data_IF_712805528312
#
_entry.id   IF_712805528312
#
_cell.length_a   1.000
_cell.length_b   1.000
_cell.length_c   1.000
_cell.angle_alpha   90.00
_cell.angle_beta   90.00
_cell.angle_gamma   90.00
#
_symmetry.space_group_name_H-M   'P 1'
#
loop_
_entity.id
_entity.type
_entity.pdbx_description
1 polymer ?
#
# COMPACT_ATOMS: atom_id res chain seq x y z
N UNK A 1 41.87 2.00 37.05
CA UNK A 1 41.89 1.52 35.48
C UNK A 1 40.98 2.16 34.63
N UNK A 2 41.14 2.90 33.66
CA UNK A 2 40.26 3.76 32.64
C UNK A 2 39.86 2.79 31.53
N UNK A 3 38.11 1.72 31.74
CA UNK A 3 38.38 1.21 30.28
C UNK A 3 38.52 1.78 29.04
N UNK A 4 39.70 1.25 27.99
CA UNK A 4 39.44 1.65 27.37
C UNK A 4 38.42 1.47 25.99
N UNK A 5 37.67 2.87 26.16
CA UNK A 5 36.37 2.51 24.79
C UNK A 5 36.82 1.68 23.45
N UNK A 6 36.60 0.66 23.00
CA UNK A 6 36.66 -0.03 22.21
C UNK A 6 36.06 0.75 20.90
N UNK A 7 36.92 1.62 20.35
CA UNK A 7 36.27 2.23 19.01
C UNK A 7 35.65 1.50 18.14
N UNK A 8 34.26 1.27 18.28
CA UNK A 8 33.48 0.75 17.14
C UNK A 8 34.16 1.12 15.45
N UNK A 9 34.83 0.58 14.92
CA UNK A 9 34.86 1.02 13.47
C UNK A 9 33.24 1.00 12.79
N UNK A 10 32.87 2.58 12.16
CA UNK A 10 31.53 2.31 11.80
C UNK A 10 31.49 3.18 10.55
N UNK A 11 30.92 2.53 9.62
CA UNK A 11 31.23 2.76 8.37
C UNK A 11 30.11 3.98 7.99
N UNK A 12 30.95 5.27 7.57
CA UNK A 12 29.86 6.42 7.03
C UNK A 12 29.18 6.28 6.15
N UNK A 13 29.09 5.69 5.41
CA UNK A 13 28.22 5.68 3.93
C UNK A 13 27.17 4.50 4.17
N UNK A 14 27.38 3.51 5.30
CA UNK A 14 26.06 2.87 5.95
C UNK A 14 25.22 3.80 6.26
N UNK A 15 25.41 4.67 7.35
CA UNK A 15 24.12 5.41 7.76
C UNK A 15 24.09 6.72 6.66
N UNK A 16 24.39 6.86 5.70
CA UNK A 16 24.13 7.59 4.83
C UNK A 16 23.03 6.76 3.66
N UNK A 17 23.12 5.72 3.48
CA UNK A 17 22.27 4.68 2.64
C UNK A 17 21.39 4.25 3.53
N UNK A 18 21.53 3.84 4.59
CA UNK A 18 19.95 3.78 5.66
C UNK A 18 19.42 4.79 5.65
N UNK A 19 20.05 5.95 5.69
CA UNK A 19 18.91 7.18 5.89
C UNK A 19 18.20 7.34 5.00
N UNK A 20 19.08 7.28 3.59
CA UNK A 20 18.04 7.70 2.28
C UNK A 20 17.57 5.95 2.07
N UNK A 21 17.51 5.03 2.35
CA UNK A 21 16.70 3.63 1.86
C UNK A 21 15.77 3.97 3.05
N UNK A 22 15.62 4.71 4.13
CA UNK A 22 14.48 5.11 4.89
C UNK A 22 13.64 6.46 4.70
N UNK A 23 13.81 7.27 3.62
CA UNK A 23 13.47 8.38 3.04
C UNK A 23 13.76 9.52 4.26
N UNK A 24 14.41 9.38 5.12
CA UNK A 24 14.65 10.77 6.07
C UNK A 24 15.70 11.61 5.30
N UNK A 25 15.33 13.17 5.71
CA UNK A 25 16.60 14.23 5.56
C UNK A 25 17.39 14.02 6.24
N UNK A 26 18.44 14.90 6.25
CA UNK A 26 19.46 15.02 7.33
C UNK A 26 19.25 16.14 8.33
N UNK A 27 18.51 16.66 8.14
CA UNK A 27 17.17 17.76 8.91
C UNK A 27 16.21 17.13 9.96
N UNK A 28 15.57 16.10 9.05
CA UNK A 28 14.30 15.38 10.17
C UNK A 28 15.20 14.61 11.16
N UNK A 29 16.92 13.84 10.64
CA UNK A 29 17.20 13.03 11.82
C UNK A 29 17.88 13.95 12.43
N UNK A 30 18.21 14.96 12.29
CA UNK A 30 18.93 16.19 13.75
C UNK A 30 18.17 16.17 14.54
N UNK A 31 16.65 16.64 13.87
CA UNK A 31 14.98 16.85 14.85
C UNK A 31 14.78 15.72 15.69
N UNK A 32 15.14 14.59 14.99
CA UNK A 32 15.15 13.30 15.80
C UNK A 32 15.80 12.84 16.87
N UNK A 33 16.65 13.12 16.58
CA UNK A 33 18.28 13.04 17.62
C UNK A 33 18.43 14.06 18.63
N UNK A 34 17.79 15.09 18.02
CA UNK A 34 18.23 16.54 19.23
C UNK A 34 19.60 16.63 18.97
N UNK A 35 20.07 16.47 17.67
CA UNK A 35 21.29 17.55 17.38
C UNK A 35 21.26 18.38 16.06
N UNK A 36 22.62 18.75 15.73
CA UNK A 36 22.54 19.49 14.09
C UNK A 36 22.61 19.04 13.24
N UNK A 37 22.02 19.30 12.56
CA UNK A 37 22.21 18.88 10.71
C UNK A 37 23.59 18.54 10.49
N UNK A 38 24.67 19.96 10.34
CA UNK A 38 26.04 19.66 10.21
C UNK A 38 26.50 18.38 10.90
N UNK A 39 26.36 18.00 12.34
CA UNK A 39 26.37 16.95 13.04
C UNK A 39 25.92 15.41 11.83
N UNK A 40 24.74 15.58 11.72
CA UNK A 40 24.60 14.12 10.46
C UNK A 40 25.67 14.13 9.60
N UNK A 41 25.96 15.36 8.87
CA UNK A 41 26.29 15.24 7.73
C UNK A 41 27.51 14.62 7.98
N UNK A 42 28.28 15.55 9.07
CA UNK A 42 29.72 15.13 9.39
C UNK A 42 30.13 13.61 9.62
N UNK A 43 29.08 12.88 10.49
CA UNK A 43 29.44 11.68 10.61
C UNK A 43 29.20 10.70 9.38
N UNK A 44 27.93 11.34 8.33
CA UNK A 44 27.96 10.61 6.77
C UNK A 44 29.26 10.86 6.09
N UNK A 45 29.87 12.13 6.69
CA UNK A 45 31.10 11.91 5.31
C UNK A 45 32.52 11.66 6.51
N UNK A 46 32.32 11.03 7.86
CA UNK A 46 33.52 10.21 8.40
C UNK A 46 34.11 11.29 9.13
N UNK A 47 34.04 12.34 9.10
CA UNK A 47 34.55 13.26 10.21
C UNK A 47 34.29 13.41 11.90
N UNK A 48 33.17 12.63 11.97
CA UNK A 48 32.50 12.32 13.83
C UNK A 48 31.60 10.69 13.43
N UNK A 49 31.49 10.59 14.89
CA UNK A 49 30.87 9.22 15.03
C UNK A 49 29.30 10.02 15.99
N UNK A 50 28.24 9.01 15.47
CA UNK A 50 27.38 9.07 16.63
C UNK A 50 27.56 8.37 17.87
N UNK A 51 27.21 8.42 19.14
CA UNK A 51 27.43 7.76 20.34
C UNK A 51 26.48 6.75 20.22
N UNK A 52 26.56 5.82 20.83
CA UNK A 52 26.11 4.07 20.89
C UNK A 52 24.25 3.97 21.48
N UNK A 53 23.84 5.45 22.02
CA UNK A 53 22.77 5.67 22.41
C UNK A 53 22.12 6.48 20.93
N UNK A 54 22.81 7.25 20.40
CA UNK A 54 21.95 7.69 19.02
C UNK A 54 21.60 6.73 18.03
N UNK A 55 23.00 5.86 17.71
CA UNK A 55 22.77 4.69 16.77
C UNK A 55 21.19 3.43 17.41
N UNK A 56 21.66 3.12 19.01
CA UNK A 56 20.23 2.89 19.19
C UNK A 56 19.17 3.35 19.02
N UNK A 57 18.62 5.00 18.73
CA UNK A 57 17.27 5.54 18.64
C UNK A 57 17.67 5.58 17.13
N UNK A 58 18.26 5.63 16.45
CA UNK A 58 18.19 5.70 14.63
C UNK A 58 18.14 4.72 14.37
N UNK A 59 18.28 3.12 15.20
CA UNK A 59 17.87 1.83 14.79
C UNK A 59 16.40 1.71 14.82
N UNK A 60 15.84 2.36 16.29
CA UNK A 60 14.07 2.65 16.50
C UNK A 60 13.42 3.01 14.97
N UNK A 61 14.30 4.54 14.97
CA UNK A 61 13.23 5.79 13.90
C UNK A 61 13.76 4.95 12.57
N UNK A 62 14.74 4.10 11.88
CA UNK A 62 14.47 3.31 10.61
C UNK A 62 13.79 1.84 10.87
N UNK A 63 13.30 1.78 11.92
CA UNK A 63 13.27 0.22 12.25
C UNK A 63 14.03 -0.80 11.50
N UNK A 64 15.32 -1.33 11.96
CA UNK A 64 16.41 -1.66 11.81
C UNK A 64 17.17 -2.10 12.73
N UNK A 65 17.28 -3.65 12.73
CA UNK A 65 17.99 -4.14 14.07
C UNK A 65 19.81 -2.91 13.84
N UNK A 66 19.70 -3.26 15.06
CA UNK A 66 21.08 -2.33 15.73
C UNK A 66 22.60 -3.02 14.78
N UNK A 67 22.27 -4.27 14.77
CA UNK A 67 23.79 -4.32 13.83
C UNK A 67 24.00 -4.36 12.25
N UNK A 68 22.69 -3.87 12.22
CA UNK A 68 23.01 -2.84 10.39
C UNK A 68 23.69 -1.89 10.19
N UNK A 69 24.18 -1.21 11.41
CA UNK A 69 24.68 -0.31 11.52
C UNK A 69 26.15 -0.62 11.12
N UNK A 70 26.68 -1.52 11.83
CA UNK A 70 27.87 -1.86 11.80
C UNK A 70 28.49 -2.67 10.86
N UNK A 71 27.37 -3.12 9.93
CA UNK A 71 27.71 -3.78 8.42
C UNK A 71 28.96 -2.90 7.42
N UNK A 72 29.45 -3.63 7.09
CA UNK A 72 30.56 -2.91 5.92
C UNK A 72 29.66 -3.43 4.73
N UNK A 73 29.04 -3.42 4.29
CA UNK A 73 27.95 -3.83 3.29
C UNK A 73 26.82 -2.69 3.63
N UNK A 74 26.43 -1.69 2.29
CA UNK A 74 25.49 -1.51 2.52
C UNK A 74 24.23 -2.38 1.74
N UNK A 75 22.87 -2.08 2.31
CA UNK A 75 22.10 -2.98 2.12
C UNK A 75 21.46 -2.34 0.84
N UNK A 76 21.74 -3.66 0.52
CA UNK A 76 20.60 -3.36 -1.15
C UNK A 76 19.30 -3.21 -1.18
N UNK A 77 18.87 -2.07 -1.49
CA UNK A 77 17.32 -2.21 -1.82
C UNK A 77 16.61 -2.34 -2.95
N UNK A 78 15.99 -3.54 -3.74
CA UNK A 78 15.50 -4.22 -4.91
C UNK A 78 15.55 -2.35 -5.47
N UNK A 79 15.94 -2.26 -6.57
CA UNK A 79 15.39 -0.58 -7.03
C UNK A 79 14.08 -1.10 -7.53
N UNK A 80 13.10 -0.86 -7.05
CA UNK A 80 11.93 -1.00 -8.06
C UNK A 80 11.46 0.06 -8.95
N UNK A 81 11.41 -0.08 -10.33
CA UNK A 81 11.62 0.38 -11.34
C UNK A 81 10.39 1.70 -11.07
N UNK A 82 10.58 2.08 -9.91
CA UNK A 82 9.61 4.01 -9.65
C UNK A 82 9.80 4.50 -10.44
N UNK A 83 9.23 3.86 -12.18
CA UNK A 83 9.26 5.37 -13.36
C UNK A 83 8.43 6.25 -12.59
N UNK A 84 7.58 6.34 -12.46
CA UNK A 84 6.22 7.40 -12.25
C UNK A 84 6.30 8.32 -11.01
N UNK A 85 7.10 8.19 -9.75
CA UNK A 85 6.79 9.58 -9.49
C UNK A 85 7.44 10.46 -9.84
N UNK A 86 6.76 11.82 -10.17
CA UNK A 86 7.26 13.12 -10.11
C UNK A 86 8.38 13.14 -9.67
N UNK A 87 9.79 13.25 -10.56
CA UNK A 87 11.08 13.08 -9.26
C UNK A 87 11.14 14.53 -8.09
N UNK A 88 10.38 15.29 -8.49
CA UNK A 88 9.99 16.03 -7.61
C UNK A 88 9.62 16.41 -6.08
N UNK A 89 8.92 14.68 -5.96
CA UNK A 89 7.99 14.55 -5.24
C UNK A 89 8.89 13.98 -3.63
N UNK A 90 9.15 14.27 -2.67
CA UNK A 90 9.43 13.06 -1.92
C UNK A 90 8.42 12.07 -1.10
N UNK A 91 9.00 10.91 -0.97
CA UNK A 91 8.38 9.96 -0.84
C UNK A 91 8.39 10.08 0.99
N UNK A 92 7.25 9.58 1.84
CA UNK A 92 7.64 10.13 3.02
C UNK A 92 8.04 8.32 3.59
N UNK A 93 8.92 8.52 5.24
CA UNK A 93 9.64 7.37 5.62
C UNK A 93 8.59 6.31 5.70
N UNK A 94 7.33 6.34 5.84
CA UNK A 94 6.46 5.54 5.93
C UNK A 94 6.28 4.67 4.68
N UNK A 95 6.18 5.40 3.60
CA UNK A 95 6.08 4.75 2.16
C UNK A 95 7.08 3.97 1.76
N UNK A 96 8.51 3.98 2.40
CA UNK A 96 9.62 3.07 2.39
C UNK A 96 9.71 2.43 3.18
N UNK A 97 9.24 2.54 4.78
CA UNK A 97 8.89 1.19 5.55
C UNK A 97 7.91 0.55 5.07
N UNK A 98 6.52 0.23 4.46
CA UNK A 98 5.56 0.10 4.03
C UNK A 98 6.05 -0.76 3.06
N UNK A 99 6.95 -0.28 1.68
CA UNK A 99 7.48 -0.67 0.97
C UNK A 99 8.43 -1.99 0.95
N UNK A 100 9.66 -1.44 1.88
CA UNK A 100 10.64 -2.74 2.05
C UNK A 100 9.70 -3.98 3.02
N UNK A 101 8.52 -3.60 4.07
CA UNK A 101 7.74 -4.72 4.41
C UNK A 101 7.73 -5.48 3.51
N UNK A 102 6.39 -5.15 2.29
CA UNK A 102 6.26 -6.00 1.50
C UNK A 102 7.35 -6.67 0.59
N UNK A 103 8.44 -5.89 0.37
CA UNK A 103 9.20 -6.88 -0.30
C UNK A 103 9.53 -8.36 0.47
N UNK A 104 9.95 -7.74 1.97
CA UNK A 104 10.45 -8.79 3.14
C UNK A 104 9.26 -10.18 3.27
N UNK A 105 8.11 -9.70 3.22
CA UNK A 105 7.22 -10.31 2.86
C UNK A 105 7.19 -11.36 1.63
N UNK A 106 7.56 -10.86 0.10
CA UNK A 106 7.54 -11.43 -0.44
C UNK A 106 8.71 -12.32 -0.84
N UNK A 107 9.65 -12.24 -0.37
CA UNK A 107 10.65 -13.03 -0.32
C UNK A 107 10.69 -13.78 0.71
N UNK A 108 10.39 -14.08 1.96
CA UNK A 108 9.84 -14.91 2.79
C UNK A 108 8.81 -15.85 2.28
N UNK A 109 8.05 -15.66 1.88
CA UNK A 109 6.88 -16.22 1.30
C UNK A 109 7.42 -17.10 -0.18
N UNK A 110 8.36 -16.44 -0.70
CA UNK A 110 8.90 -17.12 -1.72
C UNK A 110 10.01 -18.53 -1.75
N UNK A 111 10.41 -18.01 -0.45
CA UNK A 111 11.49 -19.05 0.71
C UNK A 111 10.47 -20.53 1.32
N UNK A 112 9.84 -20.29 1.04
CA UNK A 112 8.77 -20.60 2.34
C UNK A 112 7.84 -22.28 0.94
N UNK A 113 7.07 -20.95 0.17
CA UNK A 113 6.50 -21.61 -0.71
C UNK A 113 6.84 -21.72 -2.23
N UNK A 114 6.22 -22.36 -3.20
CA UNK A 114 6.63 -22.19 -4.41
C UNK A 114 5.52 -21.25 -5.09
N UNK A 115 4.52 -20.94 -4.50
CA UNK A 115 3.69 -19.46 -4.79
C UNK A 115 3.91 -18.31 -6.12
N UNK A 116 3.61 -18.45 -7.36
CA UNK A 116 3.96 -17.34 -8.13
C UNK A 116 2.33 -16.77 -8.45
N UNK A 117 2.39 -15.44 -8.69
CA UNK A 117 1.30 -14.67 -8.86
C UNK A 117 0.87 -15.35 -10.17
N UNK A 118 -0.53 -15.63 -10.35
CA UNK A 118 -0.76 -16.07 -11.84
C UNK A 118 -1.94 -14.39 -12.42
N UNK A 119 -1.12 -13.65 -12.82
CA UNK A 119 -1.75 -12.65 -13.45
C UNK A 119 -2.21 -12.68 -14.78
N UNK A 120 -3.82 -12.50 -14.76
CA UNK A 120 -4.10 -12.99 -16.24
C UNK A 120 -3.82 -11.97 -17.42
N UNK A 121 -3.27 -12.52 -18.35
CA UNK A 121 -2.99 -11.53 -19.49
C UNK A 121 -4.19 -11.13 -20.66
N UNK A 122 -4.31 -10.13 -20.81
CA UNK A 122 -5.26 -9.78 -21.59
C UNK A 122 -4.47 -8.86 -23.28
N UNK A 123 -5.53 -8.53 -24.27
CA UNK A 123 -4.72 -7.80 -25.09
C UNK A 123 -5.16 -5.89 -24.95
N UNK A 124 -3.36 -6.03 -25.30
CA UNK A 124 -3.00 -4.37 -24.63
C UNK A 124 -4.45 -3.44 -25.51
N UNK A 125 -4.59 -3.62 -26.70
CA UNK A 125 -5.56 -3.21 -27.40
C UNK A 125 -6.95 -2.75 -26.63
N UNK A 126 -7.62 -3.22 -25.75
CA UNK A 126 -8.78 -3.11 -24.50
C UNK A 126 -8.34 -2.09 -23.97
N UNK A 127 -9.99 -1.19 -24.23
CA UNK A 127 -10.28 -0.31 -23.38
C UNK A 127 -10.47 -0.45 -21.80
N UNK A 128 -9.85 0.05 -21.02
CA UNK A 128 -10.29 0.04 -19.63
C UNK A 128 -11.47 -0.28 -19.05
N UNK A 129 -12.71 0.05 -19.50
CA UNK A 129 -13.63 -0.65 -19.44
C UNK A 129 -14.29 -1.94 -20.03
N UNK A 130 -13.51 -2.06 -21.23
CA UNK A 130 -13.48 -3.60 -21.54
C UNK A 130 -12.32 -4.19 -21.03
N UNK A 131 -11.54 -4.22 -20.43
CA UNK A 131 -10.38 -4.93 -19.31
C UNK A 131 -11.19 -4.99 -18.38
N UNK A 132 -11.73 -4.24 -17.57
CA UNK A 132 -12.76 -4.29 -16.48
C UNK A 132 -13.49 -5.64 -16.67
N UNK A 133 -14.27 -5.43 -17.61
CA UNK A 133 -15.68 -6.87 -17.63
C UNK A 133 -15.08 -7.97 -18.04
N UNK A 134 -13.97 -8.30 -18.90
CA UNK A 134 -13.23 -9.18 -18.99
C UNK A 134 -12.47 -9.75 -18.08
N UNK A 135 -11.74 -8.77 -16.87
CA UNK A 135 -11.18 -9.51 -15.67
C UNK A 135 -12.27 -9.54 -14.72
N UNK A 136 -13.48 -9.09 -14.72
CA UNK A 136 -14.46 -9.51 -14.00
C UNK A 136 -15.10 -11.06 -14.59
N UNK A 137 -14.76 -11.56 -15.15
CA UNK A 137 -15.43 -12.60 -16.06
C UNK A 137 -14.25 -13.92 -15.57
N UNK A 138 -13.02 -13.29 -15.99
CA UNK A 138 -11.95 -14.09 -15.51
C UNK A 138 -11.85 -14.68 -13.87
N UNK A 139 -12.28 -13.83 -12.77
CA UNK A 139 -12.61 -13.98 -11.78
C UNK A 139 -13.88 -14.93 -11.72
N UNK A 140 -15.20 -14.81 -12.37
CA UNK A 140 -16.52 -15.43 -12.18
C UNK A 140 -16.56 -14.53 -10.74
N UNK A 141 -16.77 -13.45 -10.85
CA UNK A 141 -17.53 -12.47 -10.04
C UNK A 141 -18.61 -12.29 -10.76
N UNK A 142 -19.87 -12.24 -9.80
CA UNK A 142 -21.17 -11.68 -9.63
C UNK A 142 -20.75 -9.85 -9.20
N UNK A 143 -21.98 -9.00 -9.57
CA UNK A 143 -21.72 -7.88 -9.49
C UNK A 143 -22.62 -7.54 -7.09
N UNK A 144 -21.75 -7.63 -6.45
CA UNK A 144 -22.10 -7.26 -5.47
C UNK A 144 -22.24 -5.95 -4.83
N UNK A 145 -24.26 -5.86 -4.39
CA UNK A 145 -24.69 -4.52 -4.12
C UNK A 145 -25.25 -4.77 -2.67
N UNK A 146 -25.31 -3.75 -2.14
CA UNK A 146 -26.04 -3.26 -0.89
C UNK A 146 -25.28 -4.22 0.47
N UNK A 147 -23.88 -4.23 0.20
CA UNK A 147 -22.90 -4.75 1.22
C UNK A 147 -22.26 -3.57 2.34
N UNK A 148 -21.60 -3.51 3.23
CA UNK A 148 -21.10 -2.92 3.65
C UNK A 148 -19.27 -3.13 3.13
N UNK A 149 -18.82 -1.80 2.94
CA UNK A 149 -17.33 -1.99 2.29
C UNK A 149 -16.41 -2.46 3.05
N UNK A 150 -16.27 -2.61 4.58
CA UNK A 150 -15.54 -3.57 4.94
C UNK A 150 -15.74 -5.01 4.90
N UNK A 151 -16.59 -5.06 4.41
CA UNK A 151 -17.07 -6.38 4.06
C UNK A 151 -16.67 -6.85 2.70
N UNK A 152 -17.30 -5.90 1.50
CA UNK A 152 -16.79 -5.92 0.55
C UNK A 152 -15.31 -6.02 0.40
N UNK A 153 -14.36 -5.09 0.93
CA UNK A 153 -12.87 -5.19 0.60
C UNK A 153 -12.70 -6.65 1.45
N UNK A 154 -12.62 -6.92 2.38
CA UNK A 154 -12.76 -8.27 2.89
C UNK A 154 -12.63 -9.49 1.87
N UNK A 155 -13.82 -9.17 1.14
CA UNK A 155 -14.25 -10.49 0.22
C UNK A 155 -13.29 -10.09 -1.19
N UNK A 156 -12.97 -9.06 -1.50
CA UNK A 156 -12.37 -8.97 -2.38
C UNK A 156 -10.25 -9.20 -2.47
N UNK A 157 -10.11 -8.49 -0.79
CA UNK A 157 -9.18 -9.04 -0.77
C UNK A 157 -8.51 -10.86 -0.62
N UNK A 158 -9.80 -11.03 0.05
CA UNK A 158 -9.36 -12.62 -0.25
C UNK A 158 -9.33 -13.33 -1.76
N UNK A 159 -10.52 -12.87 -2.24
CA UNK A 159 -10.64 -13.68 -3.99
C UNK A 159 -9.44 -13.18 -4.46
N UNK A 160 -8.76 -12.27 -4.37
CA UNK A 160 -7.41 -11.85 -5.18
C UNK A 160 -6.75 -12.33 -4.57
N UNK A 161 -6.07 -12.47 -3.35
CA UNK A 161 -4.99 -13.68 -3.00
C UNK A 161 -5.33 -15.04 -3.05
N UNK A 162 -6.66 -15.19 -3.49
CA UNK A 162 -6.69 -17.08 -3.87
C UNK A 162 -6.52 -17.36 -5.01
N UNK A 163 -7.07 -16.27 -6.03
CA UNK A 163 -7.38 -16.35 -7.35
C UNK A 163 -6.22 -16.13 -7.86
N UNK A 164 -5.72 -15.56 -7.71
CA UNK A 164 -3.96 -14.70 -8.16
C UNK A 164 -2.67 -15.01 -7.56
N UNK A 165 -3.01 -15.34 -6.62
CA UNK A 165 -1.51 -15.36 -5.80
C UNK A 165 -0.47 -14.40 -5.53
N UNK A 166 -1.63 -13.54 -5.06
CA UNK A 166 -0.80 -11.57 -4.86
C UNK A 166 -1.01 -12.03 -3.19
N UNK A 167 -0.12 -11.08 -2.26
CA UNK A 167 0.00 -10.62 -1.46
C UNK A 167 -1.13 -9.45 -1.07
N UNK A 168 -1.52 -8.78 -0.26
CA UNK A 168 -2.23 -7.80 -0.29
C UNK A 168 -2.15 -7.44 1.51
N UNK A 169 -1.75 -5.99 1.59
CA UNK A 169 -1.34 -5.80 2.91
C UNK A 169 -1.59 -4.24 3.02
N UNK A 170 -1.99 -3.70 3.96
CA UNK A 170 -2.59 -2.36 4.22
C UNK A 170 -1.47 -2.17 5.65
N UNK A 171 -0.83 -0.44 5.14
CA UNK A 171 0.15 -0.30 5.81
C UNK A 171 -0.10 1.53 6.04
N UNK A 172 0.10 1.78 7.22
CA UNK A 172 0.27 3.61 7.81
C UNK A 172 0.95 4.17 6.43
N UNK A 173 1.08 4.58 5.35
CA UNK A 173 1.85 5.46 4.66
C UNK A 173 1.97 6.96 4.96
N UNK A 174 1.40 7.27 6.02
CA UNK A 174 1.07 8.67 6.13
C UNK A 174 1.80 9.86 5.10
N UNK A 175 1.06 9.60 3.74
CA UNK A 175 1.14 10.56 2.55
C UNK A 175 0.20 10.70 2.30
N UNK A 176 -0.29 12.28 2.09
CA UNK A 176 -1.45 12.75 1.40
C UNK A 176 -1.96 12.62 0.15
N UNK A 177 -1.04 12.03 -0.86
CA UNK A 177 -0.78 11.84 -2.22
C UNK A 177 -0.85 10.43 -2.44
N UNK A 178 -0.48 9.08 -1.76
CA UNK A 178 0.04 7.88 -1.65
C UNK A 178 -1.15 7.44 -0.74
N UNK A 179 -2.13 6.67 -1.93
CA UNK A 179 -3.20 6.24 -1.60
C UNK A 179 -2.68 4.23 -1.44
N UNK A 180 -2.49 3.92 -2.56
CA UNK A 180 -1.67 2.83 -2.38
C UNK A 180 -0.48 2.77 -3.26
N UNK A 181 0.28 1.11 -3.65
CA UNK A 181 1.30 0.97 -4.20
C UNK A 181 1.10 -0.70 -5.19
N UNK A 182 1.81 -1.08 -6.19
CA UNK A 182 1.73 -2.26 -6.29
C UNK A 182 3.42 -2.68 -6.63
N UNK A 183 3.67 -4.12 -6.41
CA UNK A 183 5.09 -4.25 -6.82
C UNK A 183 4.80 -5.42 -7.67
N UNK A 184 5.36 -5.64 -8.67
CA UNK A 184 5.08 -6.01 -9.85
C UNK A 184 6.29 -7.08 -9.90
N UNK A 185 5.93 -8.71 -9.36
CA UNK A 185 7.37 -9.51 -9.39
C UNK A 185 6.77 -10.80 -9.68
N UNK A 186 7.19 -11.94 -9.81
CA UNK A 186 6.73 -13.56 -9.63
C UNK A 186 6.20 -13.70 -8.70
N UNK A 187 6.40 -13.15 -7.30
CA UNK A 187 5.54 -13.03 -6.16
C UNK A 187 4.79 -11.71 -5.61
N UNK A 188 3.99 -10.97 -6.74
CA UNK A 188 3.58 -9.41 -6.91
C UNK A 188 2.28 -9.57 -5.60
N UNK A 189 2.32 -8.04 -5.09
CA UNK A 189 2.00 -7.48 -3.77
C UNK A 189 1.43 -6.53 -4.23
N UNK A 190 0.27 -5.65 -3.09
CA UNK A 190 -1.01 -4.72 -3.41
C UNK A 190 -0.45 -4.04 -2.00
N UNK A 191 -0.07 -2.64 -1.37
CA UNK A 191 -0.18 -2.22 -0.46
C UNK A 191 -0.99 -0.95 0.14
N UNK A 192 -1.68 -1.25 0.39
CA UNK A 192 -2.92 -0.10 0.68
C UNK A 192 -2.80 0.80 2.00
N UNK A 193 -3.04 2.11 1.71
CA UNK A 193 -3.37 2.50 2.79
C UNK A 193 -4.21 2.51 4.18
N UNK A 194 -3.13 2.17 5.29
CA UNK A 194 -4.31 1.49 6.55
C UNK A 194 -5.31 2.99 7.09
N UNK A 195 -4.39 4.26 6.87
CA UNK A 195 -5.44 5.07 7.65
C UNK A 195 -6.88 5.52 6.71
N UNK A 196 -6.42 4.83 5.58
CA UNK A 196 -8.02 5.33 4.57
C UNK A 196 -9.14 4.09 4.75
N UNK A 197 -10.53 4.90 4.57
CA UNK A 197 -11.44 4.35 4.87
C UNK A 197 -11.71 2.90 3.36
N UNK A 198 -12.70 1.96 3.92
CA UNK A 198 -12.92 0.69 2.88
C UNK A 198 -13.05 1.25 1.77
N UNK A 199 -13.71 1.70 1.45
CA UNK A 199 -14.54 2.38 -0.04
C UNK A 199 -13.38 2.99 -0.83
N UNK A 200 -12.14 3.49 -0.23
CA UNK A 200 -10.93 3.97 -0.77
C UNK A 200 -10.30 3.39 -1.49
N UNK A 201 -9.86 2.25 -0.30
CA UNK A 201 -9.26 1.15 -0.02
C UNK A 201 -9.42 0.10 -1.62
N UNK A 202 -10.74 0.01 -1.41
CA UNK A 202 -11.74 -0.92 -2.53
C UNK A 202 -11.23 -0.60 -3.53
N UNK A 203 -11.48 0.94 -4.06
CA UNK A 203 -11.17 1.58 -5.07
C UNK A 203 -9.40 1.47 -5.79
N UNK A 204 -8.27 1.69 -4.64
CA UNK A 204 -7.19 1.80 -4.87
C UNK A 204 -6.94 0.39 -4.56
N UNK A 205 -7.52 -0.89 -4.62
CA UNK A 205 -7.19 -2.04 -4.53
C UNK A 205 -7.49 -2.41 -6.19
N UNK A 206 -8.41 -2.10 -7.03
CA UNK A 206 -8.44 -2.34 -8.09
C UNK A 206 -7.65 -1.18 -9.25
N UNK A 207 -7.60 -0.67 -8.89
CA UNK A 207 -6.74 0.58 -9.36
C UNK A 207 -5.03 -0.37 -9.36
N UNK A 208 -4.45 -0.31 -8.40
CA UNK A 208 -3.32 -1.40 -8.21
C UNK A 208 -3.34 -2.66 -9.41
N UNK A 209 -4.48 -3.33 -8.74
CA UNK A 209 -4.67 -4.47 -10.14
C UNK A 209 -4.58 -4.21 -11.70
N UNK A 210 -4.84 -3.13 -11.82
CA UNK A 210 -4.63 -2.72 -13.28
C UNK A 210 -3.44 -2.43 -13.53
N UNK A 211 -2.84 -1.90 -13.00
CA UNK A 211 -1.54 -1.84 -12.73
C UNK A 211 -0.66 -2.97 -12.80
N UNK A 212 -0.98 -4.11 -11.78
CA UNK A 212 -0.39 -5.61 -12.16
C UNK A 212 -0.38 -6.14 -13.56
N UNK A 213 -1.77 -5.87 -13.93
CA UNK A 213 -2.38 -6.80 -15.41
C UNK A 213 -1.63 -6.25 -16.57
N UNK A 214 -1.27 -4.65 -16.24
CA UNK A 214 -0.61 -3.76 -17.25
C UNK A 214 1.19 -4.12 -17.23
N UNK A 215 1.42 -4.47 -16.50
CA UNK A 215 2.99 -4.55 -15.92
C UNK A 215 3.71 -3.23 -15.37
N UNK A 216 2.66 -2.22 -15.21
CA UNK A 216 3.13 -0.87 -15.04
C UNK A 216 3.26 -0.61 -13.35
N UNK A 217 3.50 -1.34 -12.75
CA UNK A 217 3.41 -1.65 -11.00
C UNK A 217 4.49 0.16 -10.58
N UNK A 218 3.74 0.14 -9.64
CA UNK A 218 4.52 1.35 -8.94
C UNK A 218 4.27 1.62 -7.91
N UNK A 219 4.71 3.48 -7.46
CA UNK A 219 3.66 4.46 -6.38
C UNK A 219 3.31 5.26 -7.21
N UNK A 220 1.70 5.04 -7.13
CA UNK A 220 0.76 5.93 -7.67
C UNK A 220 -0.11 6.73 -7.01
N UNK A 221 0.00 8.18 -7.21
CA UNK A 221 -0.62 8.94 -6.69
C UNK A 221 -2.34 9.21 -7.54
N UNK A 222 -3.63 8.78 -6.48
CA UNK A 222 -4.76 9.20 -6.91
C UNK A 222 -5.62 10.54 -7.47
N UNK A 223 -4.62 11.34 -7.94
CA UNK A 223 -5.04 12.69 -8.66
C UNK A 223 -5.80 12.10 -9.98
N UNK A 224 -7.02 11.62 -9.52
CA UNK A 224 -8.28 11.39 -10.77
C UNK A 224 -8.34 12.03 -11.75
N UNK A 225 -7.45 13.27 -11.85
CA UNK A 225 -7.68 14.25 -12.67
C UNK A 225 -6.31 14.90 -13.10
N UNK A 226 -5.09 14.38 -13.05
CA UNK A 226 -4.10 14.52 -13.91
C UNK A 226 -4.01 14.46 -14.98
N UNK A 227 -4.19 14.71 -16.05
CA UNK A 227 -4.49 14.82 -17.41
C UNK A 227 -2.89 14.78 -18.34
N UNK A 228 -1.92 14.35 -17.30
CA UNK A 228 -0.62 14.26 -18.21
C UNK A 228 -0.30 12.93 -18.22
N UNK A 229 -0.85 11.94 -17.41
CA UNK A 229 -0.84 10.40 -17.35
C UNK A 229 -2.04 9.39 -17.78
N UNK A 230 -1.85 9.26 -18.79
CA UNK A 230 -2.83 8.34 -19.83
C UNK A 230 -3.29 7.12 -18.40
N UNK A 231 -1.96 6.51 -18.71
CA UNK A 231 -2.13 5.28 -17.58
C UNK A 231 -2.92 5.53 -16.14
N UNK A 232 -2.80 6.39 -15.56
CA UNK A 232 -3.41 6.83 -14.25
C UNK A 232 -5.01 7.10 -14.89
N UNK A 233 -5.44 7.50 -15.57
CA UNK A 233 -6.50 7.62 -16.07
C UNK A 233 -7.34 6.56 -16.17
N UNK A 234 -6.46 5.44 -16.94
CA UNK A 234 -6.91 4.02 -17.46
C UNK A 234 -7.08 3.19 -16.19
N UNK A 235 -6.15 3.35 -15.41
CA UNK A 235 -6.75 2.26 -14.05
C UNK A 235 -7.72 2.87 -13.30
N UNK A 236 -7.83 4.14 -13.40
CA UNK A 236 -8.88 4.84 -12.42
C UNK A 236 -10.28 4.62 -12.91
N UNK A 237 -10.31 4.13 -14.66
CA UNK A 237 -11.44 4.13 -15.25
C UNK A 237 -11.84 2.65 -15.25
N UNK A 238 -10.59 1.66 -15.16
CA UNK A 238 -11.05 0.30 -15.04
C UNK A 238 -11.41 0.08 -13.61
N UNK A 239 -11.04 0.50 -12.59
CA UNK A 239 -11.47 0.44 -11.47
C UNK A 239 -12.76 1.46 -10.72
N UNK A 240 -13.79 2.07 -11.53
CA UNK A 240 -14.70 2.84 -11.40
C UNK A 240 -15.44 1.59 -12.53
N UNK A 241 -15.42 0.89 -13.27
CA UNK A 241 -16.25 0.20 -14.61
C UNK A 241 -16.45 -1.31 -13.69
N UNK A 242 -15.01 -1.53 -12.87
CA UNK A 242 -14.97 -2.83 -12.04
C UNK A 242 -15.73 -2.76 -10.93
N UNK A 243 -16.35 -1.76 -10.09
CA UNK A 243 -16.63 -1.79 -8.86
C UNK A 243 -18.30 -1.46 -9.67
N UNK A 244 -18.27 -0.63 -10.44
CA UNK A 244 -19.52 0.09 -10.73
C UNK A 244 -19.74 -0.48 -12.39
N UNK A 245 -20.58 -1.24 -12.53
CA UNK A 245 -20.02 -1.60 -14.08
C UNK A 245 -21.25 -0.70 -14.59
N UNK A 246 -20.78 -0.35 -16.46
CA UNK A 246 -21.76 0.16 -16.88
C UNK A 246 -23.17 0.12 -17.34
N UNK A 247 -23.39 -1.19 -17.44
CA UNK A 247 -24.35 -1.82 -17.68
C UNK A 247 -25.53 -1.99 -16.88
N UNK A 248 -25.01 -1.97 -15.30
CA UNK A 248 -25.93 -2.09 -14.47
C UNK A 248 -26.68 -0.74 -13.45
N UNK A 249 -25.51 0.01 -13.59
CA UNK A 249 -25.58 1.82 -13.36
C UNK A 249 -26.49 2.57 -14.35
N UNK A 250 -26.34 2.37 -16.02
CA UNK A 250 -27.54 2.30 -16.52
C UNK A 250 -28.87 2.11 -16.22
N UNK A 251 -28.72 1.08 -15.65
CA UNK A 251 -30.11 0.57 -15.36
C UNK A 251 -30.52 1.08 -14.02
N UNK A 252 -29.82 1.20 -12.97
CA UNK A 252 -30.03 2.42 -12.30
C UNK A 252 -30.45 3.76 -12.55
N UNK A 253 -29.61 4.20 -13.42
CA UNK A 253 -29.81 6.08 -13.60
C UNK A 253 -31.03 5.84 -14.27
N UNK A 254 -31.47 4.65 -14.90
CA UNK A 254 -33.31 4.99 -15.47
C UNK A 254 -34.44 5.38 -14.36
N UNK A 255 -34.09 4.74 -13.41
CA UNK A 255 -35.24 4.97 -12.11
C UNK A 255 -35.72 6.10 -11.71
N UNK A 256 -34.17 7.53 -11.89
CA UNK A 256 -33.79 8.38 -11.66
C UNK A 256 -34.06 9.74 -12.68
N UNK A 257 -34.57 10.14 -12.27
CA UNK A 257 -35.17 11.68 -13.49
C UNK A 257 -34.28 13.19 -13.05
N UNK A 258 -33.73 13.03 -11.80
CA UNK A 258 -32.75 13.89 -11.55
C UNK A 258 -31.40 13.12 -10.35
N UNK A 259 -30.23 13.47 -10.41
CA UNK A 259 -29.13 13.01 -9.70
C UNK A 259 -29.10 14.00 -8.59
N UNK A 260 -30.37 13.97 -7.83
CA UNK A 260 -30.04 14.92 -6.53
C UNK A 260 -29.01 14.13 -5.56
N UNK A 261 -28.58 14.52 -4.51
CA UNK A 261 -27.29 14.41 -3.18
C UNK A 261 -27.70 13.03 -2.73
N UNK A 262 -28.85 12.92 -2.57
CA UNK A 262 -29.57 11.72 -1.99
C UNK A 262 -29.37 10.36 -3.11
N UNK A 263 -29.92 10.72 -4.30
CA UNK A 263 -29.60 9.48 -5.13
C UNK A 263 -28.03 9.32 -5.41
N UNK A 264 -27.31 10.15 -5.54
CA UNK A 264 -26.29 10.20 -5.31
C UNK A 264 -25.51 8.92 -4.27
N UNK A 265 -25.87 9.26 -2.82
CA UNK A 265 -25.68 8.32 -1.69
C UNK A 265 -26.32 7.45 -1.74
N UNK A 266 -27.51 7.46 -2.24
CA UNK A 266 -28.47 5.48 -2.37
C UNK A 266 -27.32 4.53 -3.79
N UNK A 267 -26.91 5.27 -4.76
CA UNK A 267 -26.14 4.65 -5.14
C UNK A 267 -24.38 4.33 -4.53
N UNK A 268 -24.15 5.49 -3.98
CA UNK A 268 -22.93 4.94 -3.03
C UNK A 268 -22.88 4.09 -1.79
N UNK A 269 -24.21 4.08 -1.14
CA UNK A 269 -24.53 2.72 -0.56
C UNK A 269 -24.88 1.68 -1.50
N UNK A 270 -25.60 1.68 -2.36
CA UNK A 270 -25.62 0.50 -3.23
C UNK A 270 -24.30 -0.22 -3.50
N UNK A 271 -23.45 0.13 -4.50
CA UNK A 271 -22.31 -0.05 -4.69
C UNK A 271 -21.03 -0.06 -3.89
N UNK A 272 -21.11 0.28 -2.70
CA UNK A 272 -19.86 0.58 -1.68
C UNK A 272 -18.98 1.10 -2.16
N UNK A 273 -19.04 2.00 -2.99
CA UNK A 273 -17.53 3.24 -2.97
C UNK A 273 -18.04 4.18 -2.63
N UNK A 274 -16.93 4.76 -2.71
CA UNK A 274 -16.73 6.56 -2.59
C UNK A 274 -18.33 7.52 -3.05
N UNK A 275 -18.53 8.32 -3.19
CA UNK A 275 -19.35 9.79 -3.85
C UNK A 275 -18.31 9.96 -5.03
N UNK A 276 -17.16 10.15 -4.90
CA UNK A 276 -16.35 10.58 -6.34
C UNK A 276 -16.22 9.85 -6.70
N UNK A 277 -16.13 8.34 -6.57
CA UNK A 277 -16.43 7.00 -8.00
C UNK A 277 -17.92 7.43 -8.32
N UNK A 278 -19.08 7.50 -7.81
CA UNK A 278 -20.62 7.84 -8.28
C UNK A 278 -20.41 8.98 -9.38
N UNK A 279 -20.00 10.12 -9.05
CA UNK A 279 -19.89 11.22 -9.40
C UNK A 279 -19.01 11.37 -10.86
N UNK A 280 -18.19 10.44 -10.72
CA UNK A 280 -17.09 10.52 -12.26
C UNK A 280 -17.95 9.77 -13.41
N UNK A 281 -18.31 8.37 -12.98
CA UNK A 281 -19.14 7.22 -13.19
C UNK A 281 -20.65 8.50 -14.06
N UNK A 282 -21.38 9.12 -13.30
CA UNK A 282 -22.36 9.81 -13.43
C UNK A 282 -21.78 11.07 -15.04
N UNK A 283 -20.37 11.31 -14.32
CA UNK A 283 -20.12 12.30 -15.78
C UNK A 283 -19.55 11.39 -16.68
N UNK A 284 -18.78 10.83 -16.72
CA UNK A 284 -18.68 9.64 -17.78
C UNK A 284 -20.28 9.18 -18.41
N UNK A 285 -21.18 9.20 -18.00
CA UNK A 285 -22.11 9.23 -18.78
C UNK A 285 -23.15 10.42 -18.92
N UNK A 286 -22.66 11.18 -18.89
CA UNK A 286 -23.12 13.23 -18.99
C UNK A 286 -24.31 13.07 -18.35
N UNK A 287 -24.89 12.32 -17.05
CA UNK A 287 -26.00 12.83 -16.29
C UNK A 287 -25.39 13.95 -15.22
N UNK A 288 -24.50 14.24 -14.88
CA UNK A 288 -23.91 15.33 -14.08
C UNK A 288 -22.72 15.98 -15.13
N UNK A 289 -23.03 17.58 -14.93
CA UNK A 289 -21.77 18.11 -15.57
C UNK A 289 -20.52 18.32 -15.12
N UNK A 290 -19.73 19.01 -15.83
CA UNK A 290 -18.55 19.53 -15.45
C UNK A 290 -18.15 20.31 -14.38
N UNK A 291 -19.20 21.33 -14.55
CA UNK A 291 -19.34 22.36 -13.36
C UNK A 291 -20.09 21.70 -12.06
N UNK A 292 -20.73 21.12 -12.15
CA UNK A 292 -21.15 19.73 -10.52
C UNK A 292 -20.12 19.07 -10.26
N UNK A 293 -19.30 18.83 -11.29
CA UNK A 293 -18.21 17.24 -10.56
C UNK A 293 -17.12 18.23 -9.77
N UNK A 294 -17.10 19.60 -10.43
CA UNK A 294 -15.90 20.39 -10.01
C UNK A 294 -16.29 21.17 -8.35
N UNK A 295 -17.53 21.84 -8.42
CA UNK A 295 -18.11 22.40 -7.70
C UNK A 295 -17.98 21.34 -6.23
N UNK A 296 -18.70 19.72 -6.64
CA UNK A 296 -18.24 18.88 -5.57
C UNK A 296 -16.93 18.62 -5.20
N UNK A 297 -15.72 18.62 -6.45
CA UNK A 297 -14.72 18.23 -5.58
C UNK A 297 -13.79 19.19 -4.71
N UNK A 298 -14.17 20.93 -4.74
CA UNK A 298 -14.03 21.67 -4.02
C UNK A 298 -14.44 21.33 -2.54
N UNK A 299 -15.77 20.91 -2.10
CA UNK A 299 -16.43 20.70 -1.23
C UNK A 299 -15.72 19.38 0.20
N UNK A 300 -14.82 18.28 -1.27
CA UNK A 300 -14.63 17.11 -0.90
C UNK A 300 -13.05 17.36 -0.34
N UNK A 301 -11.95 17.70 -0.60
CA UNK A 301 -10.56 19.04 -0.66
C UNK A 301 -11.28 19.29 1.43
N UNK A 302 -12.52 20.12 1.27
CA UNK A 302 -12.54 20.81 2.60
C UNK A 302 -12.74 19.95 3.88
N UNK A 303 -13.52 18.64 3.13
CA UNK A 303 -13.99 17.80 4.36
C UNK A 303 -12.80 16.97 4.73
N UNK A 304 -11.82 16.10 3.67
CA UNK A 304 -10.64 15.43 4.12
C UNK A 304 -9.68 16.39 5.43
N UNK A 305 -9.67 17.10 5.95
CA UNK A 305 -8.94 17.82 6.47
C UNK A 305 -9.62 17.50 7.97
N UNK A 306 -10.68 16.90 8.14
CA UNK A 306 -11.23 16.24 9.47
C UNK A 306 -10.60 14.76 9.70
N UNK A 307 -9.50 14.30 10.19
CA UNK A 307 -9.00 13.09 10.44
C UNK A 307 -10.17 12.93 11.43
N UNK A 308 -10.81 11.91 11.05
CA UNK A 308 -11.50 11.04 12.73
C UNK A 308 -10.96 9.86 13.28
N UNK A 309 -10.61 9.90 14.25
CA UNK A 309 -9.74 8.76 14.90
C UNK A 309 -10.45 7.69 15.84
N UNK A 310 -10.50 6.85 15.21
CA UNK A 310 -11.50 5.55 16.03
C UNK A 310 -10.03 5.00 16.60
N UNK A 311 -10.67 4.15 17.94
CA UNK A 311 -10.25 3.01 18.47
C UNK A 311 -9.71 1.38 16.91
N UNK A 312 -8.45 1.81 16.81
CA UNK A 312 -8.54 0.33 15.91
C UNK A 312 -8.49 -0.91 16.97
N UNK A 313 -9.00 -1.98 16.42
CA UNK A 313 -8.94 -3.46 16.46
C UNK A 313 -7.66 -3.87 16.49
N UNK A 314 -6.74 -4.16 17.22
CA UNK A 314 -5.10 -5.08 16.61
C UNK A 314 -4.97 -6.08 16.55
N UNK A 315 -6.34 -6.66 16.52
CA UNK A 315 -6.09 -8.60 15.94
C UNK A 315 -6.34 -8.38 14.69
N UNK A 316 -7.35 -7.09 13.86
CA UNK A 316 -7.35 -6.88 12.44
C UNK A 316 -6.74 -5.98 11.97
N UNK A 317 -6.10 -5.50 12.56
CA UNK A 317 -4.88 -4.42 12.23
C UNK A 317 -3.32 -4.76 11.48
N UNK A 318 -3.95 -6.09 12.84
CA UNK A 318 -2.20 -7.17 12.51
C UNK A 318 -2.26 -7.97 11.27
N UNK A 319 -3.62 -8.51 11.30
CA UNK A 319 -3.97 -9.57 10.12
C UNK A 319 -4.30 -8.90 8.61
N UNK A 320 -4.11 -7.44 8.61
CA UNK A 320 -4.07 -6.59 7.66
C UNK A 320 -2.73 -6.20 7.41
N UNK A 321 -1.78 -6.56 7.97
CA UNK A 321 -0.95 -5.54 7.95
C UNK A 321 0.05 -7.05 7.26
N UNK A 322 -0.75 -8.30 7.57
CA UNK A 322 0.79 -9.31 7.52
C UNK A 322 -0.26 -9.95 5.79
N UNK A 323 -1.40 -9.90 5.73
CA UNK A 323 -2.29 -10.46 4.44
C UNK A 323 -2.69 -11.74 4.66
N UNK A 324 -3.88 -12.42 4.24
CA UNK A 324 -4.29 -13.58 4.61
C UNK A 324 -3.56 -14.74 3.87
N UNK A 325 -2.76 -14.73 2.62
CA UNK A 325 -1.87 -14.90 2.08
C UNK A 325 -0.91 -15.62 2.65
N UNK A 326 -0.08 -14.64 3.29
CA UNK A 326 1.16 -14.67 3.50
C UNK A 326 0.80 -15.05 5.29
N UNK A 327 -0.31 -14.92 5.72
CA UNK A 327 -0.28 -15.91 7.46
C UNK A 327 -0.76 -16.89 7.12
N UNK A 328 -1.20 -17.40 5.40
CA UNK A 328 -1.40 -19.07 5.37
C UNK A 328 -0.26 -19.93 5.40
N UNK A 329 0.51 -18.87 4.20
CA UNK A 329 2.13 -19.73 4.30
C UNK A 329 2.40 -20.04 5.14
N UNK A 330 3.17 -19.11 5.88
CA UNK A 330 4.04 -19.09 7.40
C UNK A 330 3.20 -20.29 8.45
N UNK A 331 1.95 -20.21 8.32
CA UNK A 331 1.35 -21.03 8.79
C UNK A 331 1.53 -22.57 8.66
N UNK A 332 1.34 -22.67 7.54
CA UNK A 332 1.48 -23.94 6.37
C UNK A 332 2.96 -24.65 6.85
N UNK A 333 4.13 -23.50 6.70
CA UNK A 333 5.60 -23.77 7.11
C UNK A 333 5.70 -24.10 8.18
N UNK A 334 5.19 -23.43 9.07
CA UNK A 334 5.36 -24.03 10.41
C UNK A 334 4.82 -24.94 10.47
N UNK A 335 3.56 -25.61 10.68
CA UNK A 335 2.95 -26.73 10.68
C UNK A 335 4.21 -28.39 10.33
N UNK A 336 4.26 -27.80 8.73
CA UNK A 336 4.94 -28.93 8.06
C UNK A 336 6.53 -28.94 8.34
N UNK A 337 6.85 -27.66 10.13
CA UNK A 337 8.16 -28.09 10.39
C UNK A 337 9.35 -27.46 9.78
N UNK A 338 8.84 -26.94 8.61
CA UNK A 338 9.87 -26.14 7.64
C UNK A 338 10.37 -24.92 8.55
N UNK A 339 9.96 -24.46 9.37
CA UNK A 339 10.36 -22.99 10.00
C UNK A 339 10.08 -23.31 11.14
N UNK A 340 10.99 -22.30 12.00
CA UNK A 340 10.81 -22.79 13.96
C UNK A 340 9.13 -21.68 14.20
N UNK A 341 9.15 -21.54 15.19
CA UNK A 341 8.00 -20.66 16.09
C UNK A 341 7.78 -19.23 15.98
N UNK A 342 10.03 -19.52 16.36
CA UNK A 342 10.18 -17.41 16.40
C UNK A 342 10.62 -17.18 14.89
N UNK A 343 11.12 -18.21 13.75
CA UNK A 343 11.04 -17.76 12.82
C UNK A 343 9.72 -17.17 12.15
N UNK A 344 8.48 -18.14 12.05
CA UNK A 344 7.34 -17.86 11.83
C UNK A 344 6.59 -16.11 12.54
N UNK A 345 7.00 -16.22 13.94
CA UNK A 345 6.80 -14.95 14.79
C UNK A 345 7.01 -13.90 13.81
N UNK A 346 9.13 -13.99 13.18
CA UNK A 346 9.59 -12.78 12.64
C UNK A 346 9.11 -12.77 11.91
N UNK A 347 8.46 -13.40 10.82
CA UNK A 347 8.28 -13.50 9.44
C UNK A 347 6.81 -12.32 9.57
N UNK A 348 5.55 -12.84 10.60
CA UNK A 348 4.86 -12.19 10.85
C UNK A 348 4.88 -10.90 11.39
N UNK A 349 6.42 -10.52 11.98
CA UNK A 349 6.40 -8.90 12.70
C UNK A 349 5.63 -8.90 14.34
N UNK A 350 5.23 -10.34 14.72
CA UNK A 350 4.63 -10.59 16.05
C UNK A 350 5.32 -10.53 17.06
N UNK A 351 5.11 -9.80 18.26
CA UNK A 351 6.02 -10.53 19.52
C UNK A 351 5.47 -12.25 19.79
N UNK A 352 6.35 -12.76 20.54
CA UNK A 352 5.90 -14.06 20.66
C UNK A 352 4.66 -14.51 21.90
N UNK A 353 4.40 -13.73 22.45
CA UNK A 353 3.14 -13.99 23.40
C UNK A 353 2.15 -13.92 22.56
N UNK A 354 2.11 -13.29 21.13
CA UNK A 354 0.85 -12.82 20.67
C UNK A 354 0.69 -13.80 19.35
N UNK A 355 1.85 -14.49 19.02
CA UNK A 355 2.04 -14.97 17.83
C UNK A 355 1.48 -17.04 17.81
N UNK A 356 0.99 -17.11 19.06
CA UNK A 356 0.75 -18.35 19.86
C UNK A 356 -0.78 -18.54 19.31
N UNK A 357 -1.40 -17.24 19.05
CA UNK A 357 -2.93 -17.35 18.84
C UNK A 357 -3.07 -17.18 17.48
N UNK A 358 -1.93 -16.53 16.76
CA UNK A 358 -2.33 -17.09 15.08
C UNK A 358 -1.98 -17.86 14.33
N UNK A 359 -0.42 -18.63 14.82
CA UNK A 359 0.42 -20.02 14.54
C UNK A 359 -0.47 -20.91 14.62
N UNK A 360 -0.59 -21.40 16.15
CA UNK A 360 -1.30 -22.63 16.70
C UNK A 360 -2.51 -22.84 16.71
N UNK A 361 -3.89 -22.22 15.77
CA UNK A 361 -4.58 -22.69 15.82
C UNK A 361 -4.93 -22.69 14.41
#
# INVERSE_FOLDING_TARGET
MRETKKEIKLHPEVFKAIREASGYSPEEIAKKLKTSTDKVVSVEEGQTSFTITQIKKLAEIYKRPLVAFFSSSIPELPESPDYRINRERRLTPNVYLAKRRAYYLVEKIEELSSIRSQIPSFSETLKADELAREFRKSLNVKLIKHRKPDEMLSYYKKLLEDSLGIIIIEYPLKANDVRAFSIYSELSSIVLNEDDKSMIKLFSLFHEICHLIRKTGGICSLDIENESQDEECYCNSFAAEFLVPSDDLKVECKKHREFTDDVINQLMEAYGVSKQVIMLRLLGFGYVDKKRYKAFKIKLEEVIKQKQFGRKNWERVFLNRVGNMSLREVKNAYNKKVITFYEASSILGLKAKYAEEFISV
#
